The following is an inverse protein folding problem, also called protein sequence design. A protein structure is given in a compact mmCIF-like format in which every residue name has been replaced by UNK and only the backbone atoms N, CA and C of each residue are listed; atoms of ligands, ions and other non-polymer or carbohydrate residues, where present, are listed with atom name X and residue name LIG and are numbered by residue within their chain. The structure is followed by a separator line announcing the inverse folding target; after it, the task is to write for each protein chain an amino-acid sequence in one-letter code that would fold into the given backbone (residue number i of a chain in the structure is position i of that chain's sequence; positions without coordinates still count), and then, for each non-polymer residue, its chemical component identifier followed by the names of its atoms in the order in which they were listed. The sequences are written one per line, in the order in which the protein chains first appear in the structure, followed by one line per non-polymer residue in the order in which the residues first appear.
data_IF_740881144542
#
_entry.id   IF_740881144542
#
_cell.length_a   1.000
_cell.length_b   1.000
_cell.length_c   1.000
_cell.angle_alpha   90.00
_cell.angle_beta   90.00
_cell.angle_gamma   90.00
#
_symmetry.space_group_name_H-M   'P 1'
#
loop_
_entity.id
_entity.type
_entity.pdbx_description
1 polymer ?
2 non-polymer ?
3 non-polymer ?
4 non-polymer ?
5 non-polymer ?
6 water ?
#
# COMPACT_ATOMS: atom_id res chain seq x y z
N UNK A 3 24.22 -4.11 1.51
CA UNK A 3 23.44 -3.19 0.61
C UNK A 3 22.05 -3.73 0.31
N UNK A 4 21.14 -3.60 1.28
CA UNK A 4 19.76 -4.05 1.10
C UNK A 4 19.02 -2.94 0.37
N UNK A 5 17.85 -3.27 -0.12
CA UNK A 5 17.06 -2.37 -0.95
C UNK A 5 16.53 -1.10 -0.27
N UNK A 6 16.31 -0.10 -1.09
CA UNK A 6 15.69 1.14 -0.65
C UNK A 6 14.17 0.91 -0.56
N UNK A 7 13.54 1.35 0.53
CA UNK A 7 12.09 1.16 0.68
C UNK A 7 11.42 2.49 0.99
N UNK A 8 10.34 2.75 0.27
CA UNK A 8 9.48 3.91 0.50
C UNK A 8 8.20 3.38 1.17
N UNK A 9 7.88 3.90 2.34
CA UNK A 9 6.63 3.56 3.02
C UNK A 9 5.72 4.75 2.88
N UNK A 10 4.53 4.51 2.33
CA UNK A 10 3.52 5.53 2.17
C UNK A 10 2.43 5.29 3.23
N UNK A 11 2.39 6.19 4.21
CA UNK A 11 1.42 6.12 5.31
C UNK A 11 0.22 6.94 4.95
N UNK A 12 -0.85 6.25 4.57
CA UNK A 12 -2.10 6.88 4.17
C UNK A 12 -3.14 6.97 5.29
N UNK A 13 -2.69 7.04 6.53
CA UNK A 13 -3.61 7.25 7.66
C UNK A 13 -4.45 8.48 7.42
N UNK A 14 -5.70 8.44 7.87
CA UNK A 14 -6.63 9.57 7.69
C UNK A 14 -7.42 9.72 8.98
N UNK A 15 -7.36 10.91 9.58
CA UNK A 15 -8.09 11.18 10.82
C UNK A 15 -9.60 11.13 10.53
N UNK A 16 -10.32 10.50 11.44
CA UNK A 16 -11.76 10.28 11.31
C UNK A 16 -12.37 10.59 12.68
N UNK A 17 -13.54 11.23 12.71
CA UNK A 17 -14.19 11.60 13.98
C UNK A 17 -14.29 10.43 14.94
N UNK A 18 -14.50 9.24 14.39
CA UNK A 18 -14.66 8.04 15.21
C UNK A 18 -13.49 7.05 15.08
N UNK A 19 -12.28 7.60 14.87
CA UNK A 19 -11.08 6.78 14.79
C UNK A 19 -10.74 6.26 16.19
N UNK A 20 -10.76 4.95 16.35
CA UNK A 20 -10.52 4.29 17.63
C UNK A 20 -9.08 4.36 18.11
N UNK A 21 -8.11 4.40 17.18
CA UNK A 21 -6.70 4.45 17.56
C UNK A 21 -5.78 4.99 16.49
N UNK A 22 -4.55 4.45 16.45
CA UNK A 22 -3.53 4.87 15.48
C UNK A 22 -2.75 3.65 14.99
N UNK A 23 -3.49 2.67 14.47
CA UNK A 23 -2.88 1.45 14.00
C UNK A 23 -2.04 1.69 12.74
N UNK A 24 -2.47 2.58 11.83
CA UNK A 24 -1.68 2.82 10.62
C UNK A 24 -0.35 3.51 10.91
N UNK A 25 -0.34 4.45 11.85
CA UNK A 25 0.92 5.09 12.25
C UNK A 25 1.83 4.05 12.91
N UNK A 26 1.26 3.24 13.80
CA UNK A 26 2.02 2.21 14.50
C UNK A 26 2.68 1.26 13.50
N UNK A 27 1.90 0.74 12.55
CA UNK A 27 2.43 -0.21 11.55
C UNK A 27 3.44 0.42 10.59
N UNK A 28 3.24 1.70 10.29
CA UNK A 28 4.21 2.42 9.46
C UNK A 28 5.57 2.41 10.17
N UNK A 29 5.55 2.76 11.45
CA UNK A 29 6.80 2.84 12.23
C UNK A 29 7.42 1.45 12.52
N UNK A 30 6.57 0.45 12.70
CA UNK A 30 7.02 -0.95 12.87
C UNK A 30 7.78 -1.38 11.61
N UNK A 31 7.21 -1.08 10.44
CA UNK A 31 7.89 -1.44 9.20
C UNK A 31 9.20 -0.66 9.07
N UNK A 32 9.16 0.63 9.37
CA UNK A 32 10.40 1.43 9.25
C UNK A 32 11.52 0.88 10.13
N UNK A 33 11.18 0.59 11.39
CA UNK A 33 12.15 0.03 12.35
C UNK A 33 12.67 -1.32 11.88
N UNK A 34 11.75 -2.20 11.49
CA UNK A 34 12.10 -3.55 11.02
C UNK A 34 13.05 -3.48 9.83
N UNK A 35 12.69 -2.65 8.85
CA UNK A 35 13.49 -2.56 7.64
C UNK A 35 14.87 -1.91 7.89
N UNK A 36 14.92 -0.90 8.74
CA UNK A 36 16.22 -0.30 9.08
C UNK A 36 17.12 -1.29 9.85
N UNK A 37 16.53 -2.04 10.79
CA UNK A 37 17.27 -3.04 11.56
C UNK A 37 17.84 -4.11 10.65
N UNK A 38 17.12 -4.41 9.56
CA UNK A 38 17.55 -5.43 8.61
C UNK A 38 18.39 -4.92 7.43
N UNK A 39 18.86 -3.67 7.52
CA UNK A 39 19.82 -3.13 6.54
C UNK A 39 19.34 -2.26 5.42
N UNK A 40 18.04 -1.98 5.35
CA UNK A 40 17.50 -1.15 4.30
C UNK A 40 17.57 0.35 4.63
N UNK A 41 17.69 1.18 3.59
CA UNK A 41 17.45 2.64 3.74
C UNK A 41 15.94 2.79 3.57
N UNK A 42 15.33 3.62 4.40
CA UNK A 42 13.88 3.77 4.42
C UNK A 42 13.48 5.22 4.44
N UNK A 43 12.51 5.56 3.59
CA UNK A 43 11.90 6.89 3.60
C UNK A 43 10.41 6.70 3.87
N UNK A 44 9.82 7.66 4.58
CA UNK A 44 8.39 7.61 4.89
C UNK A 44 7.67 8.85 4.39
N UNK A 45 6.61 8.64 3.60
CA UNK A 45 5.73 9.73 3.18
C UNK A 45 4.45 9.63 3.99
N UNK A 46 4.06 10.73 4.63
CA UNK A 46 2.81 10.76 5.41
C UNK A 46 1.84 11.59 4.56
N UNK A 47 0.96 10.90 3.86
CA UNK A 47 0.11 11.53 2.86
C UNK A 47 -0.73 12.69 3.36
N UNK A 48 -1.30 12.56 4.57
CA UNK A 48 -2.18 13.59 5.11
C UNK A 48 -1.47 14.88 5.55
N UNK A 49 -0.16 14.87 5.46
CA UNK A 49 0.64 16.09 5.72
C UNK A 49 0.87 16.93 4.46
N UNK A 50 0.49 16.39 3.31
CA UNK A 50 0.73 17.06 2.04
C UNK A 50 2.07 16.58 1.54
N UNK A 51 2.39 16.90 0.29
CA UNK A 51 3.61 16.40 -0.33
C UNK A 51 3.86 17.22 -1.59
N UNK A 52 5.12 17.22 -2.01
CA UNK A 52 5.55 17.87 -3.28
C UNK A 52 5.52 16.72 -4.29
N UNK A 53 4.66 16.83 -5.28
CA UNK A 53 4.48 15.74 -6.26
C UNK A 53 5.79 15.27 -6.88
N UNK A 54 6.63 16.22 -7.34
CA UNK A 54 7.88 15.82 -7.98
C UNK A 54 8.81 15.08 -7.02
N UNK A 55 8.89 15.52 -5.77
CA UNK A 55 9.68 14.79 -4.77
C UNK A 55 9.20 13.36 -4.62
N UNK A 56 7.89 13.16 -4.64
CA UNK A 56 7.34 11.81 -4.47
C UNK A 56 7.68 10.93 -5.69
N UNK A 57 7.63 11.51 -6.89
CA UNK A 57 8.03 10.77 -8.09
C UNK A 57 9.50 10.35 -7.93
N UNK A 58 10.34 11.27 -7.49
CA UNK A 58 11.76 10.95 -7.26
C UNK A 58 11.93 9.87 -6.17
N UNK A 59 11.04 9.85 -5.20
CA UNK A 59 11.07 8.80 -4.16
C UNK A 59 10.81 7.44 -4.79
N UNK A 60 9.87 7.38 -5.73
CA UNK A 60 9.58 6.13 -6.44
C UNK A 60 10.77 5.69 -7.25
N UNK A 61 11.44 6.63 -7.94
CA UNK A 61 12.59 6.27 -8.74
C UNK A 61 13.74 5.76 -7.86
N UNK A 62 13.87 6.30 -6.66
CA UNK A 62 14.90 5.88 -5.69
C UNK A 62 14.57 4.53 -5.04
N UNK A 63 13.31 4.28 -4.78
CA UNK A 63 12.91 3.06 -4.06
C UNK A 63 12.99 1.81 -4.90
N UNK A 64 13.31 0.70 -4.25
CA UNK A 64 13.25 -0.61 -4.91
C UNK A 64 11.90 -1.27 -4.59
N UNK A 65 11.32 -0.94 -3.42
CA UNK A 65 10.05 -1.47 -2.95
C UNK A 65 9.23 -0.34 -2.36
N UNK A 66 7.94 -0.36 -2.68
CA UNK A 66 6.98 0.61 -2.17
C UNK A 66 6.00 -0.15 -1.26
N UNK A 67 5.80 0.33 -0.04
CA UNK A 67 4.80 -0.25 0.85
C UNK A 67 3.70 0.78 1.11
N UNK A 68 2.46 0.41 0.80
CA UNK A 68 1.29 1.26 1.06
C UNK A 68 0.63 0.80 2.36
N UNK A 69 0.75 1.62 3.42
CA UNK A 69 0.13 1.34 4.73
C UNK A 69 -1.16 2.17 4.76
N UNK A 70 -2.31 1.50 4.72
CA UNK A 70 -3.57 2.25 4.63
C UNK A 70 -4.79 1.62 5.25
N UNK A 71 -5.66 2.47 5.84
CA UNK A 71 -6.94 2.00 6.33
C UNK A 71 -7.87 1.80 5.14
N UNK A 72 -8.76 0.83 5.21
CA UNK A 72 -9.77 0.66 4.18
C UNK A 72 -10.92 1.66 4.43
N UNK A 73 -11.21 2.45 3.40
CA UNK A 73 -12.32 3.40 3.43
C UNK A 73 -13.25 3.02 2.27
N UNK A 74 -14.49 2.66 2.58
CA UNK A 74 -15.46 2.31 1.53
C UNK A 74 -14.87 1.36 0.48
N UNK A 75 -14.26 0.30 1.02
CA UNK A 75 -13.73 -0.82 0.23
C UNK A 75 -12.41 -0.63 -0.44
N UNK A 76 -11.76 0.50 -0.21
CA UNK A 76 -10.49 0.74 -0.86
C UNK A 76 -9.69 1.84 -0.19
N UNK A 77 -8.83 2.47 -0.95
CA UNK A 77 -7.96 3.46 -0.35
C UNK A 77 -8.70 4.74 0.03
N UNK A 78 -8.22 5.42 1.09
CA UNK A 78 -8.84 6.71 1.42
C UNK A 78 -8.62 7.67 0.24
N UNK A 79 -9.52 8.63 0.07
CA UNK A 79 -9.41 9.54 -1.06
C UNK A 79 -8.05 10.24 -1.14
N UNK A 80 -7.44 10.50 0.02
CA UNK A 80 -6.14 11.21 -0.01
C UNK A 80 -5.09 10.38 -0.76
N UNK A 81 -5.17 9.06 -0.67
CA UNK A 81 -4.22 8.22 -1.37
C UNK A 81 -4.57 8.13 -2.86
N UNK A 82 -5.87 8.11 -3.21
CA UNK A 82 -6.21 8.16 -4.64
C UNK A 82 -5.74 9.47 -5.26
N UNK A 83 -5.83 10.57 -4.51
CA UNK A 83 -5.31 11.85 -5.02
C UNK A 83 -3.79 11.75 -5.24
N UNK A 84 -3.10 11.19 -4.26
CA UNK A 84 -1.65 10.98 -4.36
C UNK A 84 -1.32 10.21 -5.63
N UNK A 85 -1.97 9.08 -5.88
CA UNK A 85 -1.60 8.35 -7.10
C UNK A 85 -2.06 9.05 -8.37
N UNK A 86 -3.20 9.72 -8.35
CA UNK A 86 -3.68 10.45 -9.54
C UNK A 86 -2.70 11.57 -9.91
N UNK A 87 -1.97 12.08 -8.92
CA UNK A 87 -0.98 13.14 -9.18
C UNK A 87 0.37 12.52 -9.50
N UNK A 88 0.89 11.71 -8.57
CA UNK A 88 2.22 11.10 -8.73
C UNK A 88 2.38 10.23 -9.98
N UNK A 89 1.44 9.29 -10.20
CA UNK A 89 1.57 8.41 -11.35
C UNK A 89 1.42 9.21 -12.66
N UNK A 90 0.40 10.05 -12.75
CA UNK A 90 0.16 10.86 -13.93
C UNK A 90 1.37 11.75 -14.24
N UNK A 91 1.87 12.43 -13.23
CA UNK A 91 2.92 13.43 -13.41
C UNK A 91 4.32 12.83 -13.54
N UNK A 92 4.39 11.50 -13.46
CA UNK A 92 5.63 10.77 -13.69
C UNK A 92 5.75 10.23 -15.12
N UNK A 93 4.93 10.76 -16.03
CA UNK A 93 4.93 10.34 -17.44
C UNK A 93 6.32 10.54 -18.06
N UNK A 94 6.89 9.49 -18.62
CA UNK A 94 8.24 9.52 -19.20
C UNK A 94 9.30 8.93 -18.27
N UNK A 95 8.94 8.71 -17.00
CA UNK A 95 9.84 8.18 -16.00
C UNK A 95 9.26 6.96 -15.26
N UNK A 96 7.99 7.06 -14.84
CA UNK A 96 7.31 5.92 -14.18
C UNK A 96 6.64 5.02 -15.23
N UNK A 97 6.11 5.63 -16.27
CA UNK A 97 5.49 4.87 -17.35
C UNK A 97 5.64 5.69 -18.63
N UNK A 98 5.65 4.99 -19.76
CA UNK A 98 5.78 5.65 -21.06
C UNK A 98 4.44 5.78 -21.75
N UNK A 99 3.65 4.71 -21.72
CA UNK A 99 2.36 4.66 -22.41
C UNK A 99 1.59 3.46 -21.91
N UNK A 100 0.45 3.17 -22.55
CA UNK A 100 -0.32 1.98 -22.18
C UNK A 100 0.26 0.71 -22.80
N UNK A 101 1.36 0.88 -23.55
CA UNK A 101 2.07 -0.26 -24.14
C UNK A 101 1.57 -0.74 -25.49
N UNK A 102 0.53 -0.14 -26.04
CA UNK A 102 0.03 -0.56 -27.36
C UNK A 102 0.75 0.15 -28.50
N UNK A 103 0.81 -0.50 -29.66
CA UNK A 103 1.39 0.08 -30.89
C UNK A 103 0.72 -0.57 -32.08
N UNK A 107 -3.94 -2.72 -31.71
CA UNK A 107 -4.57 -1.79 -30.79
C UNK A 107 -5.48 -2.50 -29.78
N UNK A 108 -5.64 -3.81 -29.93
CA UNK A 108 -6.49 -4.60 -29.00
C UNK A 108 -5.69 -5.39 -27.96
N UNK A 109 -4.40 -5.58 -28.20
CA UNK A 109 -3.53 -6.29 -27.27
C UNK A 109 -2.42 -5.39 -26.76
N UNK A 110 -1.81 -5.78 -25.64
CA UNK A 110 -0.68 -5.06 -25.10
C UNK A 110 -0.99 -4.04 -24.02
N UNK A 111 -2.26 -3.71 -23.78
CA UNK A 111 -2.60 -2.71 -22.75
C UNK A 111 -1.98 -3.05 -21.41
N UNK A 112 -1.29 -2.08 -20.79
CA UNK A 112 -0.65 -2.26 -19.49
C UNK A 112 0.82 -2.67 -19.52
N UNK A 113 1.39 -2.75 -20.72
CA UNK A 113 2.80 -3.17 -20.89
C UNK A 113 3.76 -2.02 -21.19
N UNK A 114 3.32 -0.78 -20.94
CA UNK A 114 4.14 0.40 -21.24
C UNK A 114 4.79 1.07 -20.04
N UNK A 115 4.92 0.33 -18.93
CA UNK A 115 5.59 0.86 -17.76
C UNK A 115 7.08 1.03 -17.96
N UNK A 116 7.71 1.72 -17.02
CA UNK A 116 9.15 1.95 -17.08
C UNK A 116 9.89 1.52 -15.83
N UNK A 117 9.16 1.13 -14.78
CA UNK A 117 9.81 0.76 -13.52
C UNK A 117 9.74 -0.73 -13.19
N UNK A 118 9.82 -1.56 -14.22
CA UNK A 118 9.92 -3.00 -14.03
C UNK A 118 11.14 -3.25 -13.14
N UNK A 119 11.04 -4.24 -12.27
CA UNK A 119 12.13 -4.52 -11.33
C UNK A 119 11.78 -4.05 -9.93
N UNK A 120 10.95 -3.00 -9.83
CA UNK A 120 10.48 -2.53 -8.52
C UNK A 120 9.28 -3.36 -8.08
N UNK A 121 9.11 -3.48 -6.77
CA UNK A 121 8.00 -4.22 -6.20
C UNK A 121 7.19 -3.33 -5.28
N UNK A 122 5.96 -3.72 -5.02
CA UNK A 122 5.09 -2.93 -4.13
C UNK A 122 4.30 -3.92 -3.28
N UNK A 123 3.80 -3.44 -2.16
CA UNK A 123 3.05 -4.30 -1.24
C UNK A 123 1.98 -3.48 -0.55
N UNK A 124 0.80 -4.07 -0.43
CA UNK A 124 -0.31 -3.46 0.32
C UNK A 124 -0.33 -3.96 1.77
N UNK A 125 -0.46 -3.04 2.70
CA UNK A 125 -0.62 -3.36 4.13
C UNK A 125 -1.88 -2.61 4.53
N UNK A 126 -2.96 -3.35 4.77
CA UNK A 126 -4.29 -2.73 4.96
C UNK A 126 -4.94 -3.05 6.29
N UNK A 127 -5.71 -2.10 6.81
CA UNK A 127 -6.42 -2.29 8.08
C UNK A 127 -7.93 -2.19 7.78
N UNK A 128 -8.66 -3.24 8.17
CA UNK A 128 -10.10 -3.39 7.90
C UNK A 128 -10.87 -3.81 9.15
N UNK A 129 -12.11 -3.34 9.30
CA UNK A 129 -12.94 -3.90 10.40
C UNK A 129 -13.64 -5.18 9.92
N UNK A 130 -13.72 -5.38 8.60
CA UNK A 130 -14.33 -6.62 8.06
C UNK A 130 -13.60 -7.85 8.54
N UNK A 131 -14.33 -8.96 8.75
CA UNK A 131 -13.72 -10.20 9.17
C UNK A 131 -13.06 -10.85 7.96
N UNK A 132 -12.02 -11.63 8.19
CA UNK A 132 -11.33 -12.26 7.09
C UNK A 132 -12.27 -13.11 6.21
N UNK A 133 -13.28 -13.73 6.82
CA UNK A 133 -14.23 -14.58 6.07
C UNK A 133 -15.04 -13.88 4.97
N UNK A 134 -15.23 -12.58 5.12
CA UNK A 134 -15.97 -11.81 4.12
C UNK A 134 -15.29 -11.86 2.76
N UNK A 135 -13.99 -12.12 2.76
CA UNK A 135 -13.18 -12.14 1.53
C UNK A 135 -13.00 -13.52 0.94
N UNK A 136 -13.06 -14.55 1.77
CA UNK A 136 -12.77 -15.92 1.33
C UNK A 136 -13.99 -16.85 1.16
N UNK A 137 -15.01 -16.68 2.00
CA UNK A 137 -16.23 -17.51 1.93
C UNK A 137 -16.99 -17.13 0.66
N UNK A 138 -17.13 -18.08 -0.29
CA UNK A 138 -17.78 -17.77 -1.57
C UNK A 138 -19.22 -17.27 -1.47
N UNK A 139 -19.87 -17.53 -0.34
CA UNK A 139 -21.25 -17.10 -0.12
C UNK A 139 -21.35 -15.74 0.57
N UNK A 140 -20.21 -15.13 0.91
CA UNK A 140 -20.26 -13.84 1.58
C UNK A 140 -20.10 -12.68 0.60
N UNK A 141 -20.07 -11.47 1.17
CA UNK A 141 -20.11 -10.19 0.43
C UNK A 141 -19.21 -10.10 -0.80
N UNK A 142 -17.95 -10.54 -0.68
CA UNK A 142 -17.01 -10.42 -1.80
C UNK A 142 -16.93 -11.65 -2.69
N UNK A 143 -17.82 -12.59 -2.43
CA UNK A 143 -17.92 -13.81 -3.22
C UNK A 143 -16.60 -14.54 -3.48
N UNK A 144 -15.77 -14.58 -2.43
CA UNK A 144 -14.53 -15.33 -2.43
C UNK A 144 -13.38 -14.85 -3.27
N UNK A 145 -13.40 -13.59 -3.71
CA UNK A 145 -12.31 -13.11 -4.58
C UNK A 145 -11.05 -12.77 -3.80
N UNK A 146 -11.15 -12.74 -2.47
CA UNK A 146 -9.96 -12.44 -1.68
C UNK A 146 -9.65 -10.96 -1.60
N UNK A 147 -8.79 -10.59 -0.66
CA UNK A 147 -8.40 -9.17 -0.50
C UNK A 147 -7.80 -8.64 -1.79
N UNK A 148 -7.02 -9.44 -2.51
CA UNK A 148 -6.41 -8.95 -3.74
C UNK A 148 -7.42 -8.69 -4.85
N UNK A 149 -8.53 -9.42 -4.85
CA UNK A 149 -9.61 -9.16 -5.81
C UNK A 149 -10.29 -7.84 -5.50
N UNK A 150 -10.50 -7.56 -4.22
CA UNK A 150 -11.12 -6.31 -3.83
C UNK A 150 -10.22 -5.11 -4.21
N UNK A 151 -8.91 -5.29 -4.06
CA UNK A 151 -7.93 -4.23 -4.41
C UNK A 151 -7.43 -4.30 -5.86
N UNK A 152 -8.12 -5.07 -6.70
CA UNK A 152 -7.70 -5.22 -8.09
C UNK A 152 -7.33 -3.90 -8.80
N UNK A 153 -8.20 -2.88 -8.75
CA UNK A 153 -7.81 -1.68 -9.51
C UNK A 153 -6.55 -1.01 -8.95
N UNK A 154 -6.35 -1.05 -7.63
CA UNK A 154 -5.15 -0.45 -7.02
C UNK A 154 -3.90 -1.24 -7.42
N UNK A 155 -4.02 -2.56 -7.39
CA UNK A 155 -2.96 -3.41 -7.90
C UNK A 155 -2.62 -3.09 -9.36
N UNK A 156 -3.65 -2.97 -10.20
CA UNK A 156 -3.42 -2.74 -11.62
C UNK A 156 -2.84 -1.36 -11.91
N UNK A 157 -3.16 -0.35 -11.09
CA UNK A 157 -2.57 0.98 -11.30
C UNK A 157 -1.05 0.89 -11.12
N UNK A 158 -0.63 0.14 -10.09
CA UNK A 158 0.81 -0.06 -9.84
C UNK A 158 1.49 -0.93 -10.91
N UNK A 159 0.78 -1.95 -11.37
CA UNK A 159 1.31 -2.87 -12.40
C UNK A 159 1.43 -2.20 -13.77
N UNK A 160 0.60 -1.18 -14.02
CA UNK A 160 0.63 -0.42 -15.28
C UNK A 160 1.99 0.28 -15.41
N UNK A 161 2.58 0.62 -14.26
CA UNK A 161 3.91 1.25 -14.20
C UNK A 161 5.03 0.24 -14.41
N UNK A 162 4.70 -1.06 -14.34
CA UNK A 162 5.64 -2.15 -14.54
C UNK A 162 6.01 -2.90 -13.27
N UNK A 163 5.49 -2.47 -12.13
CA UNK A 163 5.85 -3.08 -10.86
C UNK A 163 5.13 -4.41 -10.65
N UNK A 164 5.69 -5.23 -9.78
CA UNK A 164 5.08 -6.51 -9.39
C UNK A 164 4.78 -6.49 -7.89
N UNK A 165 3.70 -7.17 -7.50
CA UNK A 165 3.32 -7.18 -6.10
C UNK A 165 3.98 -8.24 -5.25
N UNK A 166 4.10 -7.90 -3.97
CA UNK A 166 4.47 -8.84 -2.93
C UNK A 166 3.15 -9.17 -2.22
N UNK A 167 3.09 -10.29 -1.49
CA UNK A 167 1.83 -10.64 -0.87
C UNK A 167 1.31 -9.58 0.10
N UNK A 168 0.00 -9.38 0.08
CA UNK A 168 -0.67 -8.40 0.91
C UNK A 168 -0.74 -8.77 2.38
N UNK A 169 -0.53 -7.78 3.24
CA UNK A 169 -0.72 -7.95 4.69
C UNK A 169 -2.04 -7.27 5.07
N UNK A 170 -2.87 -7.97 5.81
CA UNK A 170 -4.16 -7.39 6.24
C UNK A 170 -4.44 -7.66 7.69
N UNK A 171 -4.86 -6.62 8.39
CA UNK A 171 -5.39 -6.73 9.74
C UNK A 171 -6.92 -6.60 9.61
N UNK A 172 -7.66 -7.53 10.25
CA UNK A 172 -9.12 -7.57 10.21
C UNK A 172 -9.78 -7.32 11.57
N UNK A 173 -11.07 -6.95 11.55
CA UNK A 173 -11.83 -6.67 12.78
C UNK A 173 -11.05 -5.74 13.70
N UNK A 174 -10.41 -4.72 13.12
CA UNK A 174 -9.55 -3.83 13.91
C UNK A 174 -10.28 -2.93 14.90
N UNK A 175 -11.59 -2.73 14.69
CA UNK A 175 -12.39 -1.91 15.61
C UNK A 175 -13.04 -2.79 16.68
N UNK A 176 -13.70 -3.87 16.24
CA UNK A 176 -14.42 -4.77 17.15
C UNK A 176 -13.56 -5.81 17.89
N UNK A 177 -12.37 -6.11 17.38
CA UNK A 177 -11.50 -7.09 18.03
C UNK A 177 -10.04 -6.65 17.89
N UNK A 178 -9.68 -5.50 18.52
CA UNK A 178 -8.30 -5.01 18.40
C UNK A 178 -7.25 -5.97 18.98
N UNK A 179 -6.08 -6.00 18.36
CA UNK A 179 -5.00 -6.87 18.82
C UNK A 179 -3.68 -6.28 18.30
N UNK A 180 -3.32 -5.13 18.85
CA UNK A 180 -2.10 -4.40 18.43
C UNK A 180 -0.81 -5.21 18.55
N UNK A 181 -0.55 -5.82 19.71
CA UNK A 181 0.69 -6.58 19.88
C UNK A 181 0.77 -7.74 18.90
N UNK A 182 -0.35 -8.42 18.68
CA UNK A 182 -0.43 -9.51 17.70
C UNK A 182 -0.19 -9.04 16.28
N UNK A 183 -0.79 -7.90 15.93
CA UNK A 183 -0.63 -7.31 14.60
C UNK A 183 0.86 -7.01 14.37
N UNK A 184 1.50 -6.41 15.37
CA UNK A 184 2.92 -6.05 15.26
C UNK A 184 3.76 -7.29 15.05
N UNK A 185 3.56 -8.30 15.89
CA UNK A 185 4.31 -9.54 15.75
C UNK A 185 4.09 -10.19 14.39
N UNK A 186 2.83 -10.28 13.97
CA UNK A 186 2.46 -10.85 12.65
C UNK A 186 3.11 -10.07 11.52
N UNK A 187 3.07 -8.74 11.61
CA UNK A 187 3.58 -7.87 10.54
C UNK A 187 5.09 -8.02 10.37
N UNK A 188 5.82 -8.13 11.48
CA UNK A 188 7.26 -8.38 11.39
C UNK A 188 7.53 -9.70 10.66
N UNK A 189 6.78 -10.74 11.00
CA UNK A 189 6.97 -12.02 10.31
C UNK A 189 6.66 -11.87 8.80
N UNK A 190 5.61 -11.10 8.46
CA UNK A 190 5.24 -10.87 7.07
C UNK A 190 6.35 -10.12 6.29
N UNK A 191 6.91 -9.10 6.91
CA UNK A 191 7.97 -8.34 6.30
C UNK A 191 9.20 -9.23 6.09
N UNK A 192 9.53 -10.07 7.07
CA UNK A 192 10.66 -10.98 6.89
C UNK A 192 10.43 -11.92 5.70
N UNK A 193 9.23 -12.50 5.64
CA UNK A 193 8.93 -13.49 4.64
C UNK A 193 8.81 -12.95 3.22
N UNK A 194 8.37 -11.71 3.12
CA UNK A 194 8.00 -11.14 1.82
C UNK A 194 8.89 -10.03 1.31
N UNK A 195 9.44 -9.22 2.19
CA UNK A 195 10.35 -8.17 1.74
C UNK A 195 11.81 -8.62 1.75
N UNK A 196 12.21 -9.40 2.77
CA UNK A 196 13.61 -9.83 2.93
C UNK A 196 14.03 -11.14 2.30
N UNK A 197 13.09 -11.86 1.70
CA UNK A 197 13.38 -13.10 1.03
C UNK A 197 13.93 -12.86 -0.40
X LIG B 1 -6.46 3.58 12.36
X LIG B 1 -7.31 4.79 12.25
X LIG B 1 -6.23 3.28 13.80
X LIG B 1 -7.14 2.44 11.70
X LIG B 1 -5.14 3.82 11.76
X LIG C 1 13.59 14.59 -2.79
X LIG C 1 13.08 14.65 -1.45
X LIG C 1 13.40 13.19 -3.33
X LIG C 1 14.33 12.32 -2.70
X LIG C 1 14.65 11.15 -3.46
X LIG C 1 16.05 10.67 -3.10
X LIG C 1 16.68 10.46 0.92
X LIG C 1 17.62 9.70 0.13
X LIG C 1 17.49 10.08 -1.34
X LIG C 1 16.13 10.28 -1.72
X LIG D 1 2.58 -11.95 -5.29
X LIG D 1 2.45 -13.37 -5.46
X LIG D 1 1.45 -11.44 -4.41
X LIG D 1 0.28 -11.23 -5.20
X LIG D 1 -0.49 -10.12 -4.74
X LIG D 1 -1.83 -10.05 -5.46
X LIG D 1 -1.70 -10.15 -6.89
X LIG E 1 3.23 11.54 13.35
X LIG E 1 4.10 10.83 14.22
X LIG E 1 3.57 11.24 11.89
X LIG E 1 4.38 12.30 11.37
X LIG E 1 5.74 11.95 11.10
X LIG E 1 6.29 12.84 10.01
X LIG E 1 6.66 14.11 10.54
X LIG F 1 -14.10 -0.31 3.88
X LIG F 1 -15.02 -1.17 4.50
X LIG F 1 -16.40 -0.61 4.27
X LIG F 1 -16.76 0.20 5.37
X LIG F 1 -18.51 1.27 6.46
X LIG F 1 -18.07 0.66 5.17
X LIG F 1 -17.69 2.40 6.69
X LIG F 1 -17.54 4.59 7.54
X LIG F 1 -18.33 3.31 7.56
X LIG F 1 -16.19 4.29 7.87
X LIG F 1 -14.03 5.21 8.24
X LIG F 1 -15.38 5.41 7.58
X LIG F 1 -13.50 3.94 7.89
X LIG F 1 -12.04 2.68 9.38
X LIG F 1 -12.15 3.80 8.35
X LIG F 1 -12.35 3.18 10.69
#
# INVERSE_FOLDING_TARGET
SNAMSNVLIINAMKEFAHSKGALNLTLTNVAADFLRESGHQVKITTVDQGYDIESEIENYLWADTIIYQMPAWWMGEPWILKKYIDEVFTDGHGRLYQSDGRTRSDATKGYGSGGLIQGKTYMLSVTWNAPREAFTDPEQFFHGVGVDGVYLPFHKANQFLGMKPLPTFMCNDVIKQPDIEGDIARYRQHLAENVNS
SO4 S O1 O2 O3 O4
PGE C1 O1 C2 O2 C3 C4 O4 C6 C5 O3
PEG C1 O1 C2 O2 C3 C4 O4
PEG C1 O1 C2 O2 C3 C4 O4
1PE OH2 C12 C22 OH3 C13 C23 OH4 C14 C24 OH5 C15 C25 OH6 C16 C26 OH7
#
